data_IF_444611517733
#
_entry.id   IF_444611517733
#
_cell.length_a   1.000
_cell.length_b   1.000
_cell.length_c   1.000
_cell.angle_alpha   90.00
_cell.angle_beta   90.00
_cell.angle_gamma   90.00
#
_symmetry.space_group_name_H-M   'P 1'
#
loop_
_entity.id
_entity.type
_entity.pdbx_description
1 polymer ?
2 polymer ?
#
# COMPACT_ATOMS: atom_id res chain seq x y z
N UNK A 4 -24.32 -24.01 -16.26
CA UNK A 4 -25.10 -24.12 -15.02
C UNK A 4 -24.53 -23.20 -13.93
N UNK A 5 -23.67 -22.27 -14.33
CA UNK A 5 -23.03 -21.29 -13.44
C UNK A 5 -23.53 -19.92 -13.85
N UNK A 6 -24.26 -19.24 -12.96
CA UNK A 6 -24.89 -17.97 -13.31
C UNK A 6 -23.94 -16.79 -13.43
N UNK A 7 -22.69 -16.93 -13.00
CA UNK A 7 -21.72 -15.84 -13.01
C UNK A 7 -20.73 -15.93 -14.17
N UNK A 8 -20.83 -16.95 -15.04
CA UNK A 8 -19.92 -17.10 -16.16
C UNK A 8 -20.58 -17.95 -17.24
N UNK A 9 -20.51 -17.47 -18.48
CA UNK A 9 -21.14 -18.23 -19.57
C UNK A 9 -20.28 -19.43 -19.95
N UNK A 10 -20.87 -20.30 -20.77
CA UNK A 10 -20.15 -21.39 -21.39
C UNK A 10 -19.77 -20.98 -22.80
N UNK A 11 -18.72 -21.63 -23.31
CA UNK A 11 -18.23 -21.32 -24.63
C UNK A 11 -17.31 -20.13 -24.71
N UNK A 12 -16.49 -19.88 -23.68
CA UNK A 12 -15.50 -18.82 -23.74
C UNK A 12 -14.23 -19.44 -24.27
N UNK A 13 -13.61 -18.79 -25.25
CA UNK A 13 -12.34 -19.27 -25.78
C UNK A 13 -11.42 -18.09 -26.02
N UNK A 14 -10.26 -18.11 -25.39
CA UNK A 14 -9.18 -17.19 -25.66
C UNK A 14 -8.02 -17.94 -26.31
N UNK A 15 -7.38 -17.27 -27.27
CA UNK A 15 -6.19 -17.85 -27.88
C UNK A 15 -5.05 -17.90 -26.87
N UNK A 16 -4.78 -16.78 -26.21
CA UNK A 16 -3.76 -16.66 -25.17
C UNK A 16 -4.49 -16.68 -23.83
N UNK A 17 -4.35 -17.79 -23.09
CA UNK A 17 -4.96 -17.89 -21.75
C UNK A 17 -4.06 -17.18 -20.75
N UNK A 18 -4.45 -15.99 -20.32
CA UNK A 18 -3.66 -15.14 -19.44
C UNK A 18 -4.38 -14.89 -18.12
N UNK A 19 -3.60 -14.38 -17.16
CA UNK A 19 -3.97 -14.36 -15.75
C UNK A 19 -3.31 -13.14 -15.10
N UNK A 20 -4.12 -12.18 -14.69
CA UNK A 20 -3.60 -10.98 -14.06
C UNK A 20 -4.07 -10.96 -12.61
N UNK A 21 -3.13 -10.78 -11.68
CA UNK A 21 -3.37 -10.97 -10.25
C UNK A 21 -2.79 -9.78 -9.50
N UNK A 22 -3.65 -8.87 -9.05
CA UNK A 22 -3.21 -7.66 -8.35
C UNK A 22 -3.50 -7.80 -6.86
N UNK A 23 -2.44 -7.68 -6.06
CA UNK A 23 -2.53 -7.69 -4.60
C UNK A 23 -2.44 -6.24 -4.15
N UNK A 24 -3.53 -5.70 -3.61
CA UNK A 24 -3.60 -4.29 -3.24
C UNK A 24 -3.84 -4.15 -1.74
N UNK A 25 -2.83 -3.68 -1.01
CA UNK A 25 -2.95 -3.51 0.43
C UNK A 25 -2.91 -2.04 0.85
N UNK A 26 -3.57 -1.75 1.97
CA UNK A 26 -3.54 -0.42 2.56
C UNK A 26 -3.02 -0.61 3.97
N UNK A 27 -1.84 -0.09 4.25
CA UNK A 27 -1.26 -0.24 5.58
C UNK A 27 -1.61 0.96 6.44
N UNK A 28 -2.18 0.69 7.61
CA UNK A 28 -2.54 1.71 8.59
C UNK A 28 -1.69 1.56 9.83
N UNK A 29 -1.26 2.69 10.38
CA UNK A 29 -0.32 2.70 11.47
C UNK A 29 -0.53 3.98 12.24
N UNK A 30 -0.54 3.84 13.55
CA UNK A 30 -0.55 4.93 14.49
C UNK A 30 0.67 4.78 15.38
N UNK A 31 1.62 5.70 15.29
CA UNK A 31 2.85 5.53 16.03
C UNK A 31 3.05 6.66 17.03
N UNK A 32 3.67 6.33 18.14
CA UNK A 32 4.13 7.37 19.04
C UNK A 32 5.30 8.09 18.40
N UNK A 33 5.58 9.33 18.82
CA UNK A 33 6.82 9.97 18.35
C UNK A 33 8.05 9.13 18.65
N UNK A 34 8.00 8.37 19.74
CA UNK A 34 9.09 7.50 20.20
C UNK A 34 9.15 6.13 19.48
N UNK A 35 8.44 5.92 18.37
CA UNK A 35 8.54 4.70 17.59
C UNK A 35 7.68 3.54 18.05
N UNK A 36 6.88 3.74 19.09
CA UNK A 36 6.08 2.65 19.60
C UNK A 36 4.86 2.46 18.69
N UNK A 37 4.65 1.23 18.21
CA UNK A 37 3.46 1.01 17.39
C UNK A 37 2.24 1.04 18.31
N UNK A 38 1.42 2.08 18.20
CA UNK A 38 0.23 2.14 19.02
C UNK A 38 -0.93 1.33 18.45
N UNK A 39 -1.04 1.27 17.13
CA UNK A 39 -2.05 0.48 16.44
C UNK A 39 -1.58 0.36 15.01
N UNK A 40 -1.84 -0.80 14.39
CA UNK A 40 -1.41 -0.95 13.00
C UNK A 40 -2.10 -2.17 12.42
N UNK A 41 -2.45 -2.11 11.14
CA UNK A 41 -3.06 -3.25 10.46
C UNK A 41 -3.02 -3.01 8.96
N UNK A 42 -3.30 -4.07 8.20
CA UNK A 42 -3.34 -3.99 6.74
C UNK A 42 -4.70 -4.50 6.25
N UNK A 43 -5.26 -3.79 5.28
CA UNK A 43 -6.50 -4.17 4.63
C UNK A 43 -6.15 -4.48 3.19
N UNK A 44 -6.45 -5.68 2.75
CA UNK A 44 -6.04 -6.10 1.42
C UNK A 44 -7.20 -6.69 0.63
N UNK A 45 -7.12 -6.52 -0.69
CA UNK A 45 -7.95 -7.27 -1.60
C UNK A 45 -7.07 -7.83 -2.71
N UNK A 46 -7.57 -8.86 -3.39
CA UNK A 46 -6.86 -9.60 -4.41
C UNK A 46 -7.74 -9.59 -5.66
N UNK A 47 -7.45 -8.69 -6.60
CA UNK A 47 -8.25 -8.56 -7.82
C UNK A 47 -7.61 -9.43 -8.89
N UNK A 48 -8.44 -10.16 -9.63
CA UNK A 48 -7.95 -11.03 -10.69
C UNK A 48 -8.60 -10.64 -12.00
N UNK A 49 -7.77 -10.34 -13.00
CA UNK A 49 -8.20 -10.30 -14.39
C UNK A 49 -7.91 -11.66 -15.01
N UNK A 50 -8.95 -12.36 -15.47
CA UNK A 50 -8.83 -13.74 -15.94
C UNK A 50 -9.28 -13.85 -17.39
N UNK A 51 -8.36 -14.28 -18.26
CA UNK A 51 -8.58 -14.47 -19.70
C UNK A 51 -8.35 -15.94 -20.04
N UNK A 52 -9.26 -16.79 -19.58
CA UNK A 52 -9.08 -18.23 -19.64
C UNK A 52 -10.22 -18.86 -20.40
N UNK A 53 -9.94 -19.95 -21.09
CA UNK A 53 -10.86 -20.49 -22.07
C UNK A 53 -11.71 -21.58 -21.44
N UNK A 54 -13.02 -21.47 -21.68
CA UNK A 54 -13.94 -22.49 -21.26
C UNK A 54 -14.42 -22.28 -19.84
N UNK A 55 -14.39 -23.36 -19.06
CA UNK A 55 -14.94 -23.37 -17.71
C UNK A 55 -13.86 -23.98 -16.83
N UNK A 56 -12.84 -23.21 -16.46
CA UNK A 56 -11.74 -23.76 -15.66
C UNK A 56 -12.06 -23.85 -14.18
N UNK A 57 -11.36 -24.78 -13.53
CA UNK A 57 -11.35 -24.94 -12.08
C UNK A 57 -9.97 -24.48 -11.60
N UNK A 58 -9.94 -23.40 -10.82
CA UNK A 58 -8.67 -22.81 -10.40
C UNK A 58 -8.50 -22.93 -8.90
N UNK A 59 -7.22 -22.91 -8.47
CA UNK A 59 -6.85 -23.02 -7.07
C UNK A 59 -5.87 -21.91 -6.70
N UNK A 60 -6.26 -21.05 -5.75
CA UNK A 60 -5.45 -19.95 -5.26
C UNK A 60 -4.80 -20.34 -3.93
N UNK A 61 -3.53 -19.99 -3.77
CA UNK A 61 -2.84 -20.27 -2.51
C UNK A 61 -1.66 -19.36 -2.25
N UNK A 62 -1.48 -18.96 -0.99
CA UNK A 62 -0.38 -18.08 -0.58
C UNK A 62 0.31 -18.58 0.66
N UNK A 87 2.57 -16.66 7.52
CA UNK A 87 1.84 -15.39 7.64
C UNK A 87 0.38 -15.47 8.07
N UNK A 88 0.03 -14.53 8.96
CA UNK A 88 -1.17 -14.59 9.78
C UNK A 88 -2.22 -13.59 9.30
N UNK A 89 -3.23 -14.12 8.54
CA UNK A 89 -4.48 -13.44 8.16
C UNK A 89 -5.49 -13.55 9.29
N UNK A 90 -6.37 -12.54 9.42
CA UNK A 90 -7.34 -12.45 10.49
C UNK A 90 -8.78 -12.58 9.98
N UNK A 91 -9.16 -11.79 8.98
CA UNK A 91 -10.46 -11.91 8.33
C UNK A 91 -10.29 -12.43 6.90
N UNK A 92 -11.42 -12.85 6.31
CA UNK A 92 -11.50 -13.26 4.92
C UNK A 92 -12.91 -12.99 4.41
N UNK A 93 -13.01 -12.69 3.13
CA UNK A 93 -14.31 -12.46 2.51
C UNK A 93 -14.26 -12.74 1.01
N UNK A 94 -14.49 -14.02 0.66
CA UNK A 94 -14.31 -14.48 -0.70
C UNK A 94 -15.49 -14.07 -1.55
N UNK A 95 -15.38 -14.39 -2.84
CA UNK A 95 -16.42 -14.21 -3.82
C UNK A 95 -17.33 -15.45 -3.83
N UNK A 96 -18.57 -15.27 -4.31
CA UNK A 96 -19.56 -16.34 -4.20
C UNK A 96 -19.09 -17.62 -4.86
N UNK A 97 -18.20 -17.51 -5.85
CA UNK A 97 -17.62 -18.62 -6.58
C UNK A 97 -16.67 -19.49 -5.74
N UNK A 98 -16.31 -19.11 -4.51
CA UNK A 98 -15.16 -19.71 -3.84
C UNK A 98 -15.60 -20.84 -2.92
N UNK A 99 -14.77 -21.89 -2.84
CA UNK A 99 -15.07 -23.13 -2.16
C UNK A 99 -13.75 -23.77 -1.67
N UNK A 108 -5.63 -21.94 -0.62
CA UNK A 108 -6.12 -23.32 -0.82
C UNK A 108 -7.63 -23.36 -1.03
N UNK A 109 -8.08 -22.67 -2.07
CA UNK A 109 -9.51 -22.51 -2.39
C UNK A 109 -9.71 -22.73 -3.87
N UNK A 110 -10.76 -23.48 -4.21
CA UNK A 110 -11.12 -23.71 -5.60
C UNK A 110 -12.36 -22.90 -5.97
N UNK A 111 -12.50 -22.69 -7.29
CA UNK A 111 -13.49 -21.79 -7.87
C UNK A 111 -13.38 -21.73 -9.39
N UNK A 112 -14.53 -21.67 -10.05
CA UNK A 112 -14.60 -21.24 -11.45
C UNK A 112 -14.65 -19.72 -11.44
N UNK A 113 -13.62 -19.04 -11.89
CA UNK A 113 -13.61 -17.57 -11.82
C UNK A 113 -14.42 -17.00 -12.97
N UNK A 114 -15.14 -15.91 -12.75
CA UNK A 114 -15.88 -15.29 -13.87
C UNK A 114 -14.93 -14.85 -14.97
N UNK A 115 -15.45 -14.37 -16.09
CA UNK A 115 -14.59 -13.88 -17.15
C UNK A 115 -14.31 -12.39 -16.92
N UNK A 116 -13.04 -12.02 -16.95
CA UNK A 116 -12.66 -10.63 -16.77
C UNK A 116 -12.42 -10.29 -15.31
N UNK A 117 -12.43 -8.99 -15.01
CA UNK A 117 -12.09 -8.52 -13.68
C UNK A 117 -13.16 -8.81 -12.64
N UNK A 118 -12.71 -9.25 -11.47
CA UNK A 118 -13.55 -9.48 -10.33
C UNK A 118 -12.61 -9.53 -9.13
N UNK A 119 -13.14 -9.29 -7.94
CA UNK A 119 -12.32 -9.28 -6.74
C UNK A 119 -12.37 -10.69 -6.13
N UNK A 120 -11.22 -11.35 -6.09
CA UNK A 120 -11.20 -12.72 -5.58
C UNK A 120 -11.52 -12.76 -4.09
N UNK A 121 -10.93 -11.85 -3.32
CA UNK A 121 -11.11 -11.91 -1.88
C UNK A 121 -10.64 -10.59 -1.25
N UNK A 122 -11.22 -10.26 -0.10
CA UNK A 122 -10.71 -9.25 0.82
C UNK A 122 -10.04 -9.94 2.00
N UNK A 123 -9.21 -9.20 2.72
CA UNK A 123 -8.55 -9.76 3.90
C UNK A 123 -7.97 -8.63 4.74
N UNK A 124 -7.57 -8.99 5.97
CA UNK A 124 -7.02 -8.06 6.94
C UNK A 124 -6.02 -8.76 7.85
N UNK A 125 -4.84 -8.17 8.04
CA UNK A 125 -3.81 -8.73 8.91
C UNK A 125 -3.33 -7.67 9.86
N UNK A 126 -2.77 -8.12 10.99
CA UNK A 126 -2.34 -7.20 12.02
C UNK A 126 -0.96 -7.52 12.58
N UNK A 127 -0.41 -8.70 12.33
CA UNK A 127 0.82 -9.13 12.95
C UNK A 127 1.95 -9.16 11.93
N UNK A 128 3.15 -8.88 12.38
CA UNK A 128 4.35 -8.98 11.55
C UNK A 128 4.18 -8.21 10.25
N UNK A 129 3.66 -7.00 10.38
CA UNK A 129 3.50 -6.10 9.25
C UNK A 129 4.81 -5.38 9.04
N UNK A 130 5.19 -5.23 7.76
CA UNK A 130 6.27 -4.33 7.35
C UNK A 130 5.75 -2.89 7.37
N UNK A 131 6.30 -2.04 8.26
CA UNK A 131 5.96 -0.62 8.16
C UNK A 131 6.93 0.07 7.23
N UNK A 132 6.51 0.47 6.03
CA UNK A 132 7.46 0.99 5.04
C UNK A 132 8.13 2.29 5.45
N UNK A 133 7.59 3.05 6.40
CA UNK A 133 8.22 4.31 6.77
C UNK A 133 8.16 4.50 8.27
N UNK A 134 9.17 5.19 8.78
CA UNK A 134 9.26 5.54 10.19
C UNK A 134 9.30 7.06 10.24
N UNK A 135 8.28 7.70 10.81
CA UNK A 135 8.23 9.16 10.88
C UNK A 135 8.65 9.59 12.27
N UNK A 136 9.59 10.52 12.33
CA UNK A 136 10.24 10.85 13.60
C UNK A 136 10.13 12.35 13.83
N UNK A 137 9.10 12.83 14.50
CA UNK A 137 8.94 14.27 14.73
C UNK A 137 9.81 14.75 15.86
N UNK A 138 10.21 16.01 15.77
CA UNK A 138 10.94 16.68 16.84
C UNK A 138 10.59 18.14 16.84
N UNK A 139 9.97 18.61 17.91
CA UNK A 139 9.54 20.00 18.00
C UNK A 139 10.29 20.64 19.15
N UNK A 140 10.60 21.92 19.01
CA UNK A 140 11.22 22.68 20.07
C UNK A 140 10.58 24.05 20.16
N UNK A 141 10.19 24.44 21.37
CA UNK A 141 9.58 25.74 21.62
C UNK A 141 10.65 26.83 21.67
N UNK A 142 10.28 28.04 21.25
CA UNK A 142 11.19 29.19 21.38
C UNK A 142 10.42 30.37 21.93
N UNK A 143 10.49 30.56 23.25
CA UNK A 143 9.62 31.53 23.86
C UNK A 143 8.19 31.16 23.56
N UNK A 144 7.37 32.16 23.32
CA UNK A 144 6.02 31.95 22.85
C UNK A 144 5.83 32.61 21.51
N UNK A 145 6.84 32.51 20.64
CA UNK A 145 6.84 33.17 19.33
C UNK A 145 7.28 32.25 18.19
N UNK A 146 8.28 31.40 18.40
CA UNK A 146 8.82 30.54 17.36
C UNK A 146 8.54 29.08 17.68
N UNK A 147 8.65 28.27 16.63
CA UNK A 147 8.47 26.83 16.75
C UNK A 147 9.46 26.18 15.78
N UNK A 148 10.55 25.62 16.32
CA UNK A 148 11.55 24.98 15.48
C UNK A 148 11.20 23.51 15.35
N UNK A 149 10.84 23.10 14.14
CA UNK A 149 10.33 21.75 13.88
C UNK A 149 11.26 21.06 12.89
N UNK A 150 11.54 19.79 13.16
CA UNK A 150 12.35 18.94 12.30
C UNK A 150 11.65 17.59 12.23
N UNK A 151 11.48 17.05 11.02
CA UNK A 151 10.79 15.78 10.80
C UNK A 151 11.63 14.91 9.90
N UNK A 152 11.85 13.67 10.33
CA UNK A 152 12.71 12.73 9.62
C UNK A 152 11.88 11.51 9.26
N UNK A 153 11.86 11.18 7.98
CA UNK A 153 11.23 9.95 7.50
C UNK A 153 12.32 8.95 7.17
N UNK A 154 12.15 7.71 7.61
CA UNK A 154 13.05 6.61 7.29
C UNK A 154 12.32 5.57 6.48
N UNK A 155 12.83 5.29 5.29
CA UNK A 155 12.33 4.17 4.51
C UNK A 155 12.95 2.90 5.04
N UNK A 156 12.19 1.82 4.96
CA UNK A 156 12.59 0.63 5.66
C UNK A 156 12.12 -0.59 4.85
N UNK A 157 12.84 -0.85 3.76
CA UNK A 157 12.54 -1.96 2.86
C UNK A 157 13.75 -2.11 1.93
N UNK A 158 13.82 -3.25 1.20
CA UNK A 158 14.91 -3.54 0.27
C UNK A 158 15.30 -2.28 -0.51
N UNK A 159 16.56 -1.82 -0.46
CA UNK A 159 16.96 -0.66 -1.31
C UNK A 159 16.85 -0.95 -2.78
N UNK A 160 16.72 -2.22 -3.15
CA UNK A 160 16.34 -2.61 -4.50
C UNK A 160 15.09 -1.89 -4.98
N UNK A 161 14.23 -1.46 -4.06
CA UNK A 161 12.87 -1.00 -4.35
C UNK A 161 12.68 0.48 -4.03
N UNK A 162 11.84 1.15 -4.82
CA UNK A 162 11.52 2.58 -4.65
C UNK A 162 10.13 2.79 -4.08
N UNK A 163 10.02 3.65 -3.07
CA UNK A 163 8.73 4.21 -2.72
C UNK A 163 8.40 5.35 -3.67
N UNK A 164 7.11 5.53 -3.95
CA UNK A 164 6.64 6.56 -4.88
C UNK A 164 5.53 7.36 -4.24
N UNK A 165 5.30 8.55 -4.79
CA UNK A 165 4.20 9.42 -4.37
C UNK A 165 4.29 9.74 -2.88
N UNK A 166 5.49 10.00 -2.38
CA UNK A 166 5.68 10.22 -0.95
C UNK A 166 5.23 11.62 -0.59
N UNK A 167 4.33 11.72 0.38
CA UNK A 167 3.82 12.99 0.85
C UNK A 167 3.71 12.99 2.36
N UNK A 168 4.22 14.05 2.99
CA UNK A 168 4.25 14.19 4.44
C UNK A 168 3.56 15.49 4.81
N UNK A 169 2.58 15.42 5.71
CA UNK A 169 1.89 16.60 6.20
C UNK A 169 2.31 16.89 7.61
N UNK A 170 2.78 18.12 7.84
CA UNK A 170 3.07 18.63 9.17
C UNK A 170 2.04 19.71 9.44
N UNK A 171 1.10 19.51 10.35
CA UNK A 171 0.12 20.56 10.61
C UNK A 171 0.75 21.66 11.47
N UNK A 172 0.34 22.87 11.18
CA UNK A 172 0.78 24.05 11.88
C UNK A 172 -0.31 24.54 12.81
N UNK A 173 0.03 25.25 13.88
CA UNK A 173 -1.00 25.75 14.81
C UNK A 173 -1.87 26.79 14.16
N UNK A 174 -2.98 27.12 14.82
CA UNK A 174 -3.91 28.05 14.18
C UNK A 174 -3.37 29.46 14.18
N UNK A 175 -2.65 29.82 15.25
CA UNK A 175 -2.09 31.16 15.39
C UNK A 175 -0.75 31.27 14.68
N UNK A 176 -0.64 30.76 13.47
CA UNK A 176 0.60 30.82 12.72
C UNK A 176 0.61 32.07 11.86
N UNK A 177 1.60 32.95 12.08
CA UNK A 177 1.75 34.14 11.23
C UNK A 177 2.32 33.74 9.89
N UNK A 178 3.58 33.28 9.90
CA UNK A 178 4.19 32.70 8.74
C UNK A 178 4.97 31.46 9.09
N UNK A 179 5.50 30.84 8.03
CA UNK A 179 6.25 29.60 8.14
C UNK A 179 7.49 29.75 7.32
N UNK A 180 8.59 29.27 7.84
CA UNK A 180 9.80 29.17 7.04
C UNK A 180 10.17 27.69 7.01
N UNK A 181 10.55 27.18 5.84
CA UNK A 181 10.88 25.76 5.73
C UNK A 181 11.88 25.55 4.60
N UNK A 182 12.90 24.73 4.86
CA UNK A 182 13.81 24.24 3.82
C UNK A 182 13.92 22.74 3.96
N UNK A 183 14.36 22.10 2.89
CA UNK A 183 14.32 20.65 2.82
C UNK A 183 15.23 20.20 1.69
N UNK A 184 15.98 19.14 1.94
CA UNK A 184 17.04 18.75 1.01
C UNK A 184 16.49 18.06 -0.22
N UNK A 185 15.47 17.23 -0.05
CA UNK A 185 14.94 16.38 -1.11
C UNK A 185 13.49 16.74 -1.35
N UNK A 186 13.07 16.70 -2.62
CA UNK A 186 11.70 17.06 -2.94
C UNK A 186 11.40 18.52 -2.67
N UNK A 187 10.09 18.86 -2.69
CA UNK A 187 9.59 20.22 -2.48
C UNK A 187 8.60 20.27 -1.33
N UNK A 188 8.50 21.44 -0.68
CA UNK A 188 7.53 21.66 0.39
C UNK A 188 6.91 23.05 0.25
N UNK A 189 5.68 23.19 0.72
CA UNK A 189 4.97 24.46 0.67
C UNK A 189 4.05 24.54 1.87
N UNK A 190 3.84 25.75 2.37
CA UNK A 190 2.96 25.97 3.51
C UNK A 190 1.57 26.30 3.02
N UNK A 191 0.72 25.28 2.95
CA UNK A 191 -0.68 25.46 2.57
C UNK A 191 -1.39 26.06 3.78
N UNK A 192 -1.31 27.40 3.89
CA UNK A 192 -1.74 28.09 5.12
C UNK A 192 -3.25 28.05 5.30
N UNK A 193 -3.99 27.93 4.19
CA UNK A 193 -5.43 27.67 4.25
C UNK A 193 -5.71 26.37 5.01
N UNK A 194 -5.14 25.25 4.53
CA UNK A 194 -5.25 23.95 5.21
C UNK A 194 -4.51 23.94 6.54
N UNK A 195 -3.74 24.97 6.82
CA UNK A 195 -2.98 25.15 8.06
C UNK A 195 -2.10 23.91 8.31
N UNK A 196 -1.25 23.64 7.32
CA UNK A 196 -0.39 22.46 7.24
C UNK A 196 0.73 22.67 6.25
N UNK A 197 1.89 22.06 6.55
CA UNK A 197 3.02 22.04 5.64
C UNK A 197 2.91 20.76 4.83
N UNK A 198 3.10 20.85 3.53
CA UNK A 198 3.05 19.66 2.71
C UNK A 198 4.40 19.50 1.99
N UNK A 199 5.04 18.36 2.24
CA UNK A 199 6.34 17.98 1.71
C UNK A 199 6.10 16.82 0.75
N UNK A 200 6.51 16.98 -0.51
CA UNK A 200 6.29 15.98 -1.54
C UNK A 200 7.62 15.47 -2.10
N UNK A 201 7.70 14.16 -2.34
CA UNK A 201 8.90 13.43 -2.75
C UNK A 201 8.52 12.40 -3.81
N UNK A 202 9.18 12.47 -4.98
CA UNK A 202 8.79 11.61 -6.11
C UNK A 202 9.14 10.14 -5.85
N UNK A 203 10.37 9.87 -5.44
CA UNK A 203 10.87 8.52 -5.22
C UNK A 203 11.78 8.52 -4.01
N UNK A 204 12.05 7.34 -3.47
CA UNK A 204 13.00 7.17 -2.39
C UNK A 204 13.19 5.68 -2.12
N UNK A 205 14.41 5.19 -2.28
CA UNK A 205 14.63 3.77 -2.07
C UNK A 205 14.70 3.41 -0.59
N UNK A 206 14.52 2.13 -0.31
CA UNK A 206 14.49 1.67 1.07
C UNK A 206 15.85 1.76 1.75
N UNK A 207 15.80 1.65 3.08
CA UNK A 207 16.96 1.87 3.94
C UNK A 207 17.61 3.20 3.62
N UNK A 208 16.80 4.25 3.67
CA UNK A 208 17.29 5.60 3.46
C UNK A 208 16.59 6.53 4.42
N UNK A 209 16.94 7.81 4.31
CA UNK A 209 16.46 8.75 5.29
C UNK A 209 16.58 10.16 4.76
N UNK A 210 15.53 10.92 4.98
CA UNK A 210 15.48 12.29 4.53
C UNK A 210 14.76 13.06 5.62
N UNK A 211 14.99 14.37 5.66
CA UNK A 211 14.45 15.18 6.71
C UNK A 211 14.03 16.52 6.13
N UNK A 212 13.42 17.33 7.00
CA UNK A 212 12.85 18.62 6.65
C UNK A 212 12.78 19.43 7.93
N UNK A 213 13.11 20.71 7.85
CA UNK A 213 13.24 21.55 9.02
C UNK A 213 12.37 22.77 8.80
N UNK A 214 11.73 23.28 9.84
CA UNK A 214 10.82 24.39 9.62
C UNK A 214 10.79 25.30 10.83
N UNK A 215 10.57 26.58 10.57
CA UNK A 215 10.45 27.59 11.60
C UNK A 215 9.04 28.14 11.50
N UNK A 216 8.34 28.16 12.61
CA UNK A 216 6.94 28.53 12.63
C UNK A 216 6.81 29.74 13.53
N UNK A 217 6.69 30.92 12.94
CA UNK A 217 6.38 32.10 13.72
C UNK A 217 4.89 32.12 14.00
N UNK A 218 4.52 32.50 15.22
CA UNK A 218 3.13 32.42 15.68
C UNK A 218 2.74 33.70 16.41
N UNK A 219 1.44 33.80 16.76
CA UNK A 219 0.79 35.07 17.10
C UNK A 219 0.40 35.13 18.56
N UNK A 220 1.09 35.92 19.38
CA UNK A 220 1.09 35.89 20.85
C UNK A 220 -0.32 35.82 21.47
N UNK A 229 -2.61 19.17 19.36
CA UNK A 229 -1.44 18.80 18.56
C UNK A 229 -1.70 17.58 17.65
N UNK A 230 -2.43 17.80 16.54
CA UNK A 230 -2.71 16.70 15.59
C UNK A 230 -1.42 16.05 15.12
N UNK A 231 -1.51 14.95 14.33
CA UNK A 231 -0.30 14.16 14.09
C UNK A 231 0.30 14.43 12.73
N UNK A 232 1.48 13.90 12.51
CA UNK A 232 2.13 14.00 11.22
C UNK A 232 1.66 12.82 10.36
N UNK A 233 1.14 13.14 9.19
CA UNK A 233 0.56 12.16 8.30
C UNK A 233 1.54 11.84 7.19
N UNK A 234 1.42 10.65 6.64
CA UNK A 234 2.21 10.29 5.48
C UNK A 234 1.30 9.61 4.48
N UNK A 235 1.65 9.72 3.21
CA UNK A 235 1.09 8.89 2.15
C UNK A 235 2.22 8.38 1.28
N UNK A 236 2.09 7.13 0.78
CA UNK A 236 3.15 6.60 -0.08
C UNK A 236 2.59 5.43 -0.89
N UNK A 237 3.40 4.94 -1.85
CA UNK A 237 3.13 3.72 -2.61
C UNK A 237 4.39 2.85 -2.64
N UNK A 238 4.25 1.57 -2.35
CA UNK A 238 5.41 0.70 -2.32
C UNK A 238 5.13 -0.54 -3.16
N UNK A 239 6.07 -1.00 -3.91
CA UNK A 239 5.84 -2.17 -4.76
C UNK A 239 6.00 -3.47 -4.00
N UNK A 240 5.20 -3.65 -2.94
CA UNK A 240 5.20 -4.89 -2.17
C UNK A 240 4.08 -4.86 -1.15
N UNK A 241 3.49 -6.03 -0.89
CA UNK A 241 2.40 -6.14 0.05
C UNK A 241 2.97 -6.01 1.46
N UNK A 242 2.70 -4.91 2.16
CA UNK A 242 3.28 -4.73 3.50
C UNK A 242 3.02 -5.88 4.43
N UNK A 243 1.91 -6.59 4.26
CA UNK A 243 1.57 -7.69 5.15
C UNK A 243 2.57 -8.83 5.08
N UNK A 244 3.38 -8.88 4.01
CA UNK A 244 4.27 -9.97 3.73
C UNK A 244 3.67 -11.02 2.84
N UNK A 245 2.38 -10.91 2.56
CA UNK A 245 1.69 -11.84 1.69
C UNK A 245 2.41 -11.96 0.35
N UNK A 246 2.50 -13.18 -0.13
CA UNK A 246 3.04 -13.48 -1.45
C UNK A 246 2.21 -14.62 -1.99
N UNK A 247 2.06 -14.68 -3.31
CA UNK A 247 1.17 -15.68 -3.90
C UNK A 247 1.98 -16.92 -4.23
N UNK A 248 1.53 -18.05 -3.69
CA UNK A 248 2.27 -19.29 -3.86
C UNK A 248 2.04 -19.87 -5.25
N UNK A 249 0.79 -20.17 -5.58
CA UNK A 249 0.48 -20.80 -6.86
C UNK A 249 -0.93 -20.40 -7.26
N UNK A 250 -1.17 -20.36 -8.56
CA UNK A 250 -2.54 -20.37 -9.07
C UNK A 250 -2.61 -21.42 -10.16
N UNK A 251 -3.38 -22.47 -9.91
CA UNK A 251 -3.47 -23.63 -10.78
C UNK A 251 -4.79 -23.58 -11.54
N UNK A 252 -4.71 -23.79 -12.86
CA UNK A 252 -5.88 -23.80 -13.74
C UNK A 252 -6.05 -25.23 -14.26
N UNK A 253 -7.20 -25.83 -13.95
CA UNK A 253 -7.54 -27.18 -14.41
C UNK A 253 -8.67 -27.06 -15.41
N UNK A 254 -8.37 -27.35 -16.68
CA UNK A 254 -9.38 -27.58 -17.72
C UNK A 254 -9.24 -28.99 -18.25
N UNK A 255 -10.14 -29.90 -17.89
CA UNK A 255 -10.10 -31.27 -18.42
C UNK A 255 -11.03 -31.52 -19.59
N UNK A 256 -11.89 -30.56 -19.96
CA UNK A 256 -12.65 -30.65 -21.19
C UNK A 256 -11.92 -30.07 -22.40
N UNK A 257 -10.97 -29.16 -22.21
CA UNK A 257 -10.29 -28.51 -23.35
C UNK A 257 -8.81 -28.87 -23.38
N UNK A 258 -8.19 -28.50 -24.51
CA UNK A 258 -6.85 -28.93 -24.92
C UNK A 258 -5.72 -28.11 -24.29
N UNK A 259 -5.85 -27.65 -23.03
CA UNK A 259 -4.74 -26.95 -22.38
C UNK A 259 -4.65 -27.35 -20.91
N UNK A 260 -3.41 -27.39 -20.43
CA UNK A 260 -3.08 -27.65 -19.03
C UNK A 260 -2.48 -26.40 -18.40
N UNK A 261 -2.07 -26.54 -17.15
CA UNK A 261 -1.52 -25.41 -16.41
C UNK A 261 -0.20 -24.92 -16.99
N UNK A 262 0.56 -25.79 -17.66
CA UNK A 262 1.79 -25.34 -18.30
C UNK A 262 1.52 -24.23 -19.31
N UNK A 263 0.28 -24.17 -19.84
CA UNK A 263 -0.08 -23.30 -20.94
C UNK A 263 -0.51 -21.89 -20.52
N UNK A 264 -1.06 -21.74 -19.32
CA UNK A 264 -1.56 -20.43 -18.91
C UNK A 264 -0.39 -19.50 -18.63
N UNK A 265 -0.49 -18.28 -19.12
CA UNK A 265 0.46 -17.24 -18.75
C UNK A 265 -0.10 -16.55 -17.50
N UNK A 266 0.70 -16.50 -16.43
CA UNK A 266 0.27 -16.00 -15.13
C UNK A 266 1.15 -14.83 -14.68
N UNK A 267 0.52 -13.73 -14.27
CA UNK A 267 1.24 -12.52 -13.88
C UNK A 267 0.74 -12.01 -12.53
N UNK A 268 1.64 -11.41 -11.73
CA UNK A 268 1.30 -10.89 -10.41
C UNK A 268 1.89 -9.52 -10.20
N UNK A 269 1.18 -8.72 -9.43
CA UNK A 269 1.60 -7.37 -9.10
C UNK A 269 1.23 -7.12 -7.65
N UNK A 270 2.16 -6.53 -6.90
CA UNK A 270 1.96 -6.17 -5.50
C UNK A 270 2.09 -4.67 -5.36
N UNK A 271 1.11 -4.07 -4.71
CA UNK A 271 1.06 -2.63 -4.49
C UNK A 271 0.50 -2.35 -3.10
N UNK A 272 1.28 -1.66 -2.28
CA UNK A 272 0.84 -1.25 -0.96
C UNK A 272 0.74 0.26 -0.90
N UNK A 273 -0.31 0.76 -0.27
CA UNK A 273 -0.50 2.19 -0.15
C UNK A 273 -0.84 2.51 1.30
N UNK A 274 -0.75 3.79 1.63
CA UNK A 274 -1.08 4.17 2.98
C UNK A 274 -2.58 4.37 3.14
N UNK A 275 -3.04 4.22 4.37
CA UNK A 275 -4.34 4.73 4.74
C UNK A 275 -4.15 5.81 5.78
N UNK A 276 -4.59 5.55 7.00
CA UNK A 276 -4.21 6.38 8.15
C UNK A 276 -2.78 6.00 8.48
N UNK A 277 -1.86 6.94 8.37
CA UNK A 277 -0.45 6.68 8.65
C UNK A 277 0.11 7.86 9.43
N UNK A 278 -0.14 7.85 10.75
CA UNK A 278 0.11 9.02 11.58
C UNK A 278 1.08 8.71 12.71
N UNK A 279 1.83 9.75 13.09
CA UNK A 279 2.78 9.72 14.19
C UNK A 279 2.42 10.85 15.14
N UNK A 280 2.28 10.55 16.44
CA UNK A 280 1.99 11.56 17.45
C UNK A 280 3.19 12.51 17.68
N UNK A 281 2.89 13.76 18.07
CA UNK A 281 3.83 14.93 18.27
C UNK A 281 4.03 15.81 17.00
N UNK B 2 0.92 -0.71 -14.41
CA UNK B 2 2.27 -0.65 -14.97
C UNK B 2 2.94 -2.03 -15.02
N UNK B 3 3.67 -2.45 -13.99
CA UNK B 3 4.50 -3.66 -14.09
C UNK B 3 3.81 -4.84 -13.43
N UNK B 4 3.48 -5.85 -14.23
CA UNK B 4 3.13 -7.19 -13.77
C UNK B 4 4.35 -8.10 -13.93
N UNK B 5 4.77 -8.71 -12.84
CA UNK B 5 5.86 -9.68 -12.81
C UNK B 5 5.31 -11.10 -12.94
N UNK B 6 6.14 -12.00 -13.45
CA UNK B 6 5.69 -13.39 -13.62
C UNK B 6 5.55 -14.12 -12.29
N UNK B 7 4.64 -15.10 -12.25
CA UNK B 7 4.33 -15.87 -11.06
C UNK B 7 4.81 -17.30 -11.26
N UNK B 8 5.95 -17.63 -10.63
CA UNK B 8 6.50 -18.98 -10.60
C UNK B 8 7.72 -18.99 -9.68
#
# INVERSE_FOLDING_TARGET
>A
GHMQIGWRREGIKYRRNELFLDVLESVNLLMSPQGQVLSAHVSGRVVMKSYLSGMPECKFGMNDKIVIEKQGKGTADETSKSGKQSIAIDDCTFHQCVRLSKFDSERSISFIPPDGEFELMRYRTTKDIILPFRVIPLVREVGRTKLEVKVVIKSNFKPSLLAQKIEVRIPTPLNTSGVQVICMKGKAKYKASENAIVWKIKRMAGMKESQISAEIELLPTNDKKKWARPPISMNFEVPFAPSGLKVRYLKVFEPKLNYSDHDVIKWVRYIGRSGIYETRC
>B
LYCYEQLNDEE
#
